data_IF_840363257779
#
_entry.id   IF_840363257779
#
_cell.length_a   1.000
_cell.length_b   1.000
_cell.length_c   1.000
_cell.angle_alpha   90.00
_cell.angle_beta   90.00
_cell.angle_gamma   90.00
#
_symmetry.space_group_name_H-M   'P 1'
#
loop_
_entity.id
_entity.type
_entity.pdbx_description
1 polymer ?
#
# COMPACT_ATOMS: atom_id res chain seq x y z
N UNK A 1 25.19 -3.25 1.35
CA UNK A 1 24.68 -4.75 1.99
C UNK A 1 24.64 -5.59 1.43
N UNK A 2 24.17 -6.38 -0.08
CA UNK A 2 24.16 -7.21 -0.32
C UNK A 2 24.93 -7.94 -0.28
N UNK A 3 26.52 -7.25 -0.70
CA UNK A 3 27.50 -7.95 -1.03
C UNK A 3 28.19 -8.10 0.62
N UNK A 4 28.38 -7.23 1.50
CA UNK A 4 28.25 -7.25 2.69
C UNK A 4 27.65 -8.23 3.90
N UNK A 5 26.41 -9.51 3.15
CA UNK A 5 26.03 -10.07 3.65
C UNK A 5 26.14 -11.06 3.27
N UNK A 6 27.09 -11.30 1.97
CA UNK A 6 27.40 -12.11 1.32
C UNK A 6 28.55 -12.40 1.51
N UNK A 7 29.43 -11.66 1.91
CA UNK A 7 31.19 -11.63 2.97
C UNK A 7 31.16 -11.86 3.65
N UNK A 8 29.72 -11.58 4.60
CA UNK A 8 29.86 -12.16 6.04
C UNK A 8 29.36 -13.47 6.17
N UNK A 9 28.87 -14.14 5.08
CA UNK A 9 27.58 -15.95 4.53
C UNK A 9 29.03 -16.41 4.87
N UNK A 10 29.70 -15.94 3.28
CA UNK A 10 31.11 -16.98 3.36
C UNK A 10 32.37 -16.91 4.10
N UNK A 11 32.66 -15.82 4.74
CA UNK A 11 33.01 -15.92 5.90
C UNK A 11 32.69 -16.88 7.28
N UNK A 12 31.72 -16.74 7.65
CA UNK A 12 31.13 -17.51 8.44
C UNK A 12 30.76 -19.24 7.97
N UNK A 13 30.93 -19.40 6.76
CA UNK A 13 30.66 -21.07 6.34
C UNK A 13 32.13 -21.07 6.42
N UNK A 14 33.14 -20.38 6.03
CA UNK A 14 34.72 -20.93 6.05
C UNK A 14 35.27 -21.12 7.66
N UNK A 15 34.58 -20.05 8.41
CA UNK A 15 35.07 -20.50 9.93
C UNK A 15 34.25 -21.92 10.02
N UNK A 16 33.22 -22.18 9.64
CA UNK A 16 32.30 -23.23 10.33
C UNK A 16 32.92 -24.89 9.86
N UNK A 17 33.75 -24.65 8.75
CA UNK A 17 34.41 -25.40 8.36
C UNK A 17 35.72 -25.79 9.15
N UNK A 18 36.46 -24.75 9.26
CA UNK A 18 37.76 -24.26 10.22
C UNK A 18 37.37 -25.12 11.12
N UNK A 19 36.14 -24.76 12.37
CA UNK A 19 35.96 -25.42 13.36
C UNK A 19 35.43 -27.08 12.95
N UNK A 20 35.50 -27.63 11.69
CA UNK A 20 35.50 -29.06 12.19
C UNK A 20 36.28 -29.86 11.20
N UNK A 21 37.45 -29.21 10.92
CA UNK A 21 39.06 -29.70 10.49
C UNK A 21 38.77 -29.78 8.76
N UNK A 22 37.67 -29.63 8.10
CA UNK A 22 37.13 -29.33 7.10
C UNK A 22 38.28 -28.39 5.71
N UNK A 23 38.56 -27.42 6.58
CA UNK A 23 39.58 -26.89 6.03
C UNK A 23 40.41 -26.00 6.41
N UNK A 24 41.63 -25.70 5.92
CA UNK A 24 42.75 -24.81 6.36
C UNK A 24 42.34 -23.99 7.07
N UNK A 25 43.13 -23.27 7.92
CA UNK A 25 42.62 -21.86 8.69
C UNK A 25 43.32 -21.01 8.04
N UNK A 26 42.55 -19.60 7.54
CA UNK A 26 43.30 -19.08 6.68
C UNK A 26 43.41 -17.58 7.49
N UNK A 27 45.04 -17.94 7.65
CA UNK A 27 45.33 -16.53 8.57
C UNK A 27 45.68 -16.48 9.79
N UNK A 28 46.99 -15.74 10.49
CA UNK A 28 46.59 -15.81 12.12
C UNK A 28 45.85 -14.59 12.36
N UNK A 29 44.98 -13.95 11.74
CA UNK A 29 44.21 -12.70 12.29
C UNK A 29 42.72 -12.73 12.38
N UNK A 30 43.22 -13.01 14.13
CA UNK A 30 41.80 -12.38 14.82
C UNK A 30 41.09 -13.67 15.88
N UNK A 31 41.00 -14.02 17.09
CA UNK A 31 39.51 -15.17 17.34
C UNK A 31 38.25 -14.07 17.21
N UNK A 32 37.91 -14.41 15.93
CA UNK A 32 36.96 -14.54 15.50
C UNK A 32 35.72 -15.86 15.19
N UNK A 33 35.09 -16.33 16.31
CA UNK A 33 34.21 -17.41 16.08
C UNK A 33 33.21 -17.29 14.99
N UNK A 34 32.21 -18.52 14.30
CA UNK A 34 31.42 -18.40 13.37
C UNK A 34 30.73 -18.27 13.30
N UNK A 35 30.04 -17.94 15.16
CA UNK A 35 28.53 -17.02 15.70
C UNK A 35 28.82 -15.74 15.57
N UNK A 36 30.03 -14.98 15.83
CA UNK A 36 30.10 -13.18 15.37
C UNK A 36 29.66 -13.01 13.92
N UNK A 37 30.35 -13.70 12.58
CA UNK A 37 30.26 -13.88 11.51
C UNK A 37 28.86 -14.07 11.07
N UNK A 38 27.85 -14.88 11.52
CA UNK A 38 26.48 -14.96 11.47
C UNK A 38 25.81 -14.04 12.29
N UNK A 39 26.19 -13.54 12.94
CA UNK A 39 25.38 -12.02 14.13
C UNK A 39 25.79 -10.70 12.78
N UNK A 40 26.76 -10.66 12.31
CA UNK A 40 26.65 -9.80 11.67
C UNK A 40 25.92 -9.56 10.12
N UNK A 41 26.18 -11.28 9.53
CA UNK A 41 25.56 -11.17 8.44
C UNK A 41 23.44 -10.86 8.92
N UNK A 42 23.26 -11.15 9.84
CA UNK A 42 21.88 -11.60 10.12
C UNK A 42 21.38 -9.51 10.48
N UNK A 43 22.26 -8.69 11.06
CA UNK A 43 22.15 -7.85 10.83
C UNK A 43 22.47 -6.84 9.21
N UNK A 44 22.89 -7.25 8.76
CA UNK A 44 22.71 -6.76 6.64
C UNK A 44 21.57 -7.34 6.54
N UNK A 45 20.65 -8.91 6.57
CA UNK A 45 19.86 -9.39 6.04
C UNK A 45 18.52 -8.33 6.89
N UNK A 46 18.67 -7.85 8.25
CA UNK A 46 17.81 -6.83 8.64
C UNK A 46 17.65 -5.61 7.79
N UNK A 47 18.79 -5.51 8.04
CA UNK A 47 18.62 -3.88 7.49
C UNK A 47 18.06 -4.11 5.99
N UNK A 48 18.67 -5.66 4.74
CA UNK A 48 18.16 -5.11 3.63
C UNK A 48 16.77 -5.37 3.50
N UNK A 49 16.24 -6.02 4.69
CA UNK A 49 14.74 -6.32 4.85
C UNK A 49 13.87 -4.70 4.97
N UNK A 50 14.69 -4.17 5.53
CA UNK A 50 13.79 -2.30 5.93
C UNK A 50 14.25 -1.94 4.80
N UNK A 51 14.88 -2.08 4.35
CA UNK A 51 15.17 -0.84 2.54
C UNK A 51 14.01 -1.78 1.57
N UNK A 52 14.31 -2.89 1.41
CA UNK A 52 13.34 -3.44 0.55
C UNK A 52 11.86 -3.40 0.77
N UNK A 53 11.23 -3.18 2.25
CA UNK A 53 9.74 -2.81 2.50
C UNK A 53 9.89 -1.29 2.11
N UNK A 54 10.32 -0.40 2.95
CA UNK A 54 10.54 1.14 2.54
C UNK A 54 10.31 1.23 1.02
N UNK A 55 11.34 0.65 0.00
CA UNK A 55 11.39 0.72 -1.32
C UNK A 55 10.02 0.25 -2.02
N UNK A 56 9.24 -0.60 -1.50
CA UNK A 56 7.57 -1.13 -1.96
C UNK A 56 6.74 -0.30 -1.34
N UNK A 57 6.60 0.48 -0.27
CA UNK A 57 5.87 1.35 0.51
C UNK A 57 6.02 2.82 -0.14
N UNK A 58 7.14 3.19 -1.10
CA UNK A 58 7.29 4.39 -1.78
C UNK A 58 6.54 3.90 -3.13
N UNK A 59 6.63 2.59 -3.83
CA UNK A 59 6.25 2.42 -4.96
C UNK A 59 4.98 2.21 -4.77
N UNK A 60 4.00 1.43 -3.71
CA UNK A 60 2.96 1.29 -3.84
C UNK A 60 1.86 2.97 -3.40
N UNK A 61 2.57 3.88 -2.96
CA UNK A 61 2.02 5.05 -2.72
C UNK A 61 2.17 6.31 -3.93
N UNK A 62 3.35 5.82 -5.32
CA UNK A 62 3.75 6.19 -6.02
C UNK A 62 2.22 5.95 -7.15
N UNK A 63 1.96 4.29 -7.31
CA UNK A 63 1.45 3.77 -8.03
C UNK A 63 -0.16 4.25 -7.18
N UNK A 64 -0.46 4.47 -6.33
CA UNK A 64 -1.88 4.84 -5.85
C UNK A 64 -1.90 6.19 -5.96
N UNK A 65 -1.01 6.88 -6.19
CA UNK A 65 -1.28 8.14 -7.09
C UNK A 65 -0.92 8.42 -8.24
N UNK A 66 -0.90 7.40 -9.13
CA UNK A 66 -0.88 7.50 -10.01
C UNK A 66 -2.67 7.22 -11.04
N UNK A 67 -2.70 5.83 -9.87
CA UNK A 67 -4.34 5.45 -10.21
C UNK A 67 -4.73 6.37 -9.71
N UNK A 68 -4.96 7.57 -8.66
CA UNK A 68 -6.03 8.38 -8.39
C UNK A 68 -6.26 9.26 -9.62
N UNK A 69 -5.06 10.20 -10.16
CA UNK A 69 -5.01 10.49 -11.20
C UNK A 69 -5.57 10.41 -12.34
N UNK A 70 -5.53 9.35 -12.96
CA UNK A 70 -6.16 8.16 -13.82
C UNK A 70 -7.35 8.50 -13.93
N UNK A 71 -7.92 7.91 -12.43
CA UNK A 71 -9.39 7.75 -12.58
C UNK A 71 -9.92 9.00 -12.12
N UNK A 72 -9.17 10.70 -11.60
CA UNK A 72 -9.57 11.50 -12.13
C UNK A 72 -9.90 12.16 -13.41
N UNK A 73 -8.43 12.22 -14.40
CA UNK A 73 -8.78 12.25 -15.71
C UNK A 73 -10.40 11.82 -16.58
N UNK A 74 -10.46 10.21 -16.42
CA UNK A 74 -11.11 9.38 -16.97
C UNK A 74 -12.35 10.24 -16.34
N UNK A 75 -13.33 10.34 -14.91
CA UNK A 75 -14.02 10.72 -15.08
C UNK A 75 -14.43 12.67 -15.26
N UNK A 76 -13.48 13.30 -15.41
CA UNK A 76 -13.09 14.67 -16.38
C UNK A 76 -13.37 14.44 -18.05
N UNK A 77 -13.24 12.97 -18.71
CA UNK A 77 -13.27 12.72 -19.83
C UNK A 77 -15.08 12.64 -20.20
N UNK A 78 -15.13 11.82 -19.24
CA UNK A 78 -16.47 11.29 -19.00
C UNK A 78 -17.04 12.36 -18.89
N UNK A 79 -17.34 13.58 -17.92
CA UNK A 79 -18.25 14.30 -17.72
C UNK A 79 -18.32 15.39 -18.88
N UNK A 80 -16.92 15.90 -20.01
CA UNK A 80 -16.83 16.05 -20.76
C UNK A 80 -17.49 16.00 -21.89
N UNK A 81 -17.95 14.08 -22.29
CA UNK A 81 -18.55 13.97 -23.04
C UNK A 81 -20.06 13.40 -22.97
N UNK A 82 -20.52 13.63 -21.81
CA UNK A 82 -21.60 13.53 -21.26
C UNK A 82 -22.59 14.96 -21.03
N UNK A 83 -22.15 15.61 -20.69
CA UNK A 83 -22.12 16.98 -19.87
C UNK A 83 -22.14 18.36 -20.87
N UNK A 84 -22.64 18.11 -21.77
CA UNK A 84 -22.11 19.10 -23.09
C UNK A 84 -23.23 19.84 -22.66
N UNK A 85 -23.51 21.64 -22.78
CA UNK A 85 -23.67 22.12 -22.73
C UNK A 85 -24.48 22.53 -23.46
N UNK A 86 -25.96 21.93 -23.69
CA UNK A 86 -26.96 22.12 -24.27
C UNK A 86 -27.04 23.13 -24.57
N UNK A 87 -27.36 23.91 -26.03
CA UNK A 87 -27.51 25.49 -25.59
C UNK A 87 -29.13 25.47 -24.95
N UNK A 88 -29.14 27.06 -24.78
CA UNK A 88 -30.18 27.21 -24.25
C UNK A 88 -31.52 27.01 -25.21
N UNK A 89 -32.61 26.54 -25.19
CA UNK A 89 -33.76 26.96 -25.74
C UNK A 89 -33.45 28.09 -26.40
N UNK A 90 -34.36 28.10 -27.69
CA UNK A 90 -34.52 29.62 -27.99
C UNK A 90 -35.66 30.32 -27.69
N UNK A 91 -36.17 31.34 -27.82
CA UNK A 91 -36.88 32.34 -27.17
C UNK A 91 -38.38 31.32 -28.41
N UNK A 92 -38.86 30.86 -27.18
CA UNK A 92 -40.19 29.99 -27.83
C UNK A 92 -41.33 30.93 -27.62
N UNK A 93 -42.36 30.88 -28.52
CA UNK A 93 -43.48 32.20 -28.49
C UNK A 93 -44.40 32.02 -27.11
N UNK A 94 -44.29 30.87 -26.11
CA UNK A 94 -44.95 30.26 -25.27
C UNK A 94 -44.35 29.81 -24.05
N UNK A 95 -44.42 30.59 -22.94
CA UNK A 95 -44.23 30.12 -21.19
C UNK A 95 -43.14 27.93 -21.46
N UNK A 96 -43.61 27.65 -22.23
CA UNK A 96 -42.80 26.32 -22.59
C UNK A 96 -43.48 25.33 -22.49
N UNK A 97 -42.94 23.94 -21.98
CA UNK A 97 -43.25 22.86 -21.41
C UNK A 97 -42.72 22.85 -19.75
N UNK A 98 -43.96 22.65 -19.39
CA UNK A 98 -43.56 22.30 -17.82
C UNK A 98 -42.54 21.10 -17.31
N UNK A 99 -41.88 21.01 -16.78
CA UNK A 99 -40.78 20.15 -16.42
C UNK A 99 -41.70 19.12 -15.56
N UNK A 100 -41.86 17.87 -15.91
CA UNK A 100 -42.73 17.05 -15.33
C UNK A 100 -41.27 16.30 -14.76
N UNK A 101 -41.76 16.57 -12.88
CA UNK A 101 -40.86 15.82 -12.03
C UNK A 101 -41.28 14.07 -12.35
N UNK A 102 -39.62 13.84 -12.11
CA UNK A 102 -39.71 12.20 -12.25
C UNK A 102 -40.50 11.11 -10.92
N UNK A 103 -41.31 10.51 -11.56
CA UNK A 103 -42.49 9.75 -10.48
C UNK A 103 -41.57 8.67 -10.24
N UNK A 104 -40.26 8.18 -10.42
CA UNK A 104 -39.82 7.11 -9.79
C UNK A 104 -39.27 7.04 -8.20
N UNK A 105 -40.63 6.31 -7.62
CA UNK A 105 -40.81 6.49 -6.83
C UNK A 105 -39.28 6.47 -5.81
N UNK A 106 -39.23 7.61 -4.83
CA UNK A 106 -38.30 8.00 -4.06
C UNK A 106 -37.65 6.23 -3.10
N UNK A 107 -37.26 5.73 -2.92
CA UNK A 107 -36.96 4.74 -1.68
C UNK A 107 -36.49 5.34 -0.41
N UNK A 108 -37.59 5.04 0.09
CA UNK A 108 -37.40 5.86 1.65
C UNK A 108 -36.75 4.56 2.35
N UNK A 109 -35.26 4.98 2.74
CA UNK A 109 -35.13 4.48 3.11
C UNK A 109 -34.92 4.47 4.48
N UNK A 110 -35.66 3.67 5.60
CA UNK A 110 -36.28 3.56 7.00
C UNK A 110 -34.87 4.16 7.87
N UNK A 111 -35.05 5.66 8.17
CA UNK A 111 -33.49 5.70 9.47
C UNK A 111 -33.25 5.03 9.73
N UNK A 112 -33.34 4.09 10.73
CA UNK A 112 -32.68 2.85 11.23
C UNK A 112 -31.72 2.15 10.49
N UNK A 113 -31.39 1.85 9.45
CA UNK A 113 -30.97 1.59 8.16
C UNK A 113 -30.19 2.68 7.69
N UNK A 114 -30.19 4.27 7.55
CA UNK A 114 -29.37 5.06 7.53
C UNK A 114 -27.72 4.81 8.72
N UNK A 115 -26.73 4.90 8.00
CA UNK A 115 -25.54 4.74 9.24
C UNK A 115 -25.13 3.36 9.84
N UNK A 116 -25.99 2.81 9.65
CA UNK A 116 -26.05 1.25 10.00
C UNK A 116 -24.42 0.52 9.95
N UNK A 117 -23.87 0.41 8.76
CA UNK A 117 -22.78 -0.13 8.44
C UNK A 117 -21.66 0.49 9.27
N UNK A 118 -21.84 2.28 9.25
CA UNK A 118 -20.74 2.83 9.17
C UNK A 118 -20.47 2.63 10.93
N UNK A 119 -22.02 2.59 11.96
CA UNK A 119 -21.79 2.71 13.12
C UNK A 119 -21.26 1.43 13.61
N UNK A 120 -21.54 0.20 13.05
CA UNK A 120 -21.19 -1.51 13.20
C UNK A 120 -18.87 -1.15 13.11
N UNK A 121 -19.09 -0.60 11.60
CA UNK A 121 -17.29 -0.63 11.97
C UNK A 121 -16.57 0.50 12.62
N UNK A 122 -17.49 1.67 13.54
CA UNK A 122 -16.87 2.29 14.32
C UNK A 122 -16.92 1.60 15.15
N UNK A 123 -17.77 0.75 15.30
CA UNK A 123 -17.98 -0.11 17.02
C UNK A 123 -16.96 -1.53 17.15
N UNK A 124 -16.98 -1.77 15.90
CA UNK A 124 -15.78 -2.76 15.65
C UNK A 124 -14.17 -2.31 15.58
N UNK A 125 -13.83 -1.06 15.33
CA UNK A 125 -12.76 -0.48 15.21
C UNK A 125 -12.39 -0.98 16.36
N UNK A 126 -13.25 0.31 17.32
CA UNK A 126 -13.17 0.47 18.75
C UNK A 126 -12.86 -0.41 19.73
N UNK A 127 -13.30 -2.12 18.99
CA UNK A 127 -13.45 -2.93 19.85
C UNK A 127 -11.58 -3.49 19.74
N UNK A 128 -11.13 -3.51 18.29
CA UNK A 128 -9.93 -3.80 18.10
C UNK A 128 -8.83 -3.00 18.77
N UNK A 129 -9.19 -1.48 18.43
CA UNK A 129 -8.59 -0.35 19.68
C UNK A 129 -8.07 -0.99 20.61
N UNK A 130 -9.30 -1.22 21.64
CA UNK A 130 -8.72 -1.71 22.86
C UNK A 130 -8.52 -3.01 23.47
N UNK A 131 -8.35 -4.19 22.21
CA UNK A 131 -7.56 -5.15 22.56
C UNK A 131 -6.11 -4.77 22.34
N UNK A 132 -5.40 -3.50 21.32
CA UNK A 132 -4.61 -3.35 21.49
C UNK A 132 -3.48 -2.24 22.26
N UNK A 133 -4.68 -1.84 22.85
CA UNK A 133 -3.59 -1.13 23.84
C UNK A 133 -3.53 -2.10 25.49
#
# INVERSE_FOLDING_TARGET
MRKMRDKERTVGRQKQRESRGKAEARGTSFPGTAKHASERKQVFAAALKRVNTELRRQHNLAARTAHVEAARKALALHRAANFTTRPPAGATASEGMASKPSERRRKIVAGAKIGRVSQATKVAQAVRDARGA
#
